data_IF_018089480222
#
_entry.id   IF_018089480222
#
_cell.length_a   1.000
_cell.length_b   1.000
_cell.length_c   1.000
_cell.angle_alpha   90.00
_cell.angle_beta   90.00
_cell.angle_gamma   90.00
#
_symmetry.space_group_name_H-M   'P 1'
#
loop_
_entity.id
_entity.type
_entity.pdbx_description
1 polymer ?
#
# COMPACT_ATOMS: atom_id res chain seq x y z
N UNK A 1 -50.56 -55.71 8.52
CA UNK A 1 -49.21 -55.35 8.66
C UNK A 1 -47.89 -54.88 7.21
N UNK A 2 -49.24 -55.03 6.41
CA UNK A 2 -48.12 -54.77 5.26
C UNK A 2 -47.77 -53.42 4.04
N UNK A 3 -48.62 -52.55 5.14
CA UNK A 3 -49.01 -51.43 4.15
C UNK A 3 -48.41 -50.33 5.04
N UNK A 4 -47.25 -50.22 6.18
CA UNK A 4 -46.75 -49.40 6.85
C UNK A 4 -44.89 -49.70 5.87
N UNK A 5 -44.77 -50.82 5.84
CA UNK A 5 -43.26 -50.96 5.35
C UNK A 5 -42.74 -50.35 3.71
N UNK A 6 -44.40 -49.91 3.55
CA UNK A 6 -43.98 -49.28 1.72
C UNK A 6 -43.49 -47.49 2.13
N UNK A 7 -44.14 -47.07 2.70
CA UNK A 7 -44.08 -45.46 3.44
C UNK A 7 -42.80 -45.20 3.72
N UNK A 8 -42.22 -45.95 4.34
CA UNK A 8 -40.74 -45.66 4.77
C UNK A 8 -39.91 -46.03 3.73
N UNK A 9 -39.43 -46.49 2.62
CA UNK A 9 -38.92 -46.96 1.42
C UNK A 9 -38.76 -45.57 0.42
N UNK A 10 -39.98 -44.75 0.66
CA UNK A 10 -40.18 -43.36 -0.17
C UNK A 10 -39.54 -42.22 -0.46
N UNK A 11 -39.42 -42.42 1.33
CA UNK A 11 -38.64 -41.15 1.67
C UNK A 11 -37.44 -41.07 2.07
N UNK A 12 -36.28 -42.45 1.61
CA UNK A 12 -34.84 -42.09 1.88
C UNK A 12 -34.43 -41.62 0.33
N UNK A 13 -35.15 -41.45 -0.53
CA UNK A 13 -35.08 -41.57 -2.14
C UNK A 13 -34.69 -40.26 -2.29
N UNK A 14 -35.28 -39.00 -1.38
CA UNK A 14 -35.26 -37.46 -2.06
C UNK A 14 -34.03 -37.07 -1.34
N UNK A 15 -32.81 -37.24 -0.82
CA UNK A 15 -32.24 -36.47 0.21
C UNK A 15 -30.57 -36.14 -0.39
N UNK A 16 -30.80 -37.28 -1.52
CA UNK A 16 -29.30 -37.58 -2.31
C UNK A 16 -29.16 -36.45 -3.55
N UNK A 17 -29.40 -35.58 -3.49
CA UNK A 17 -29.18 -34.59 -4.97
C UNK A 17 -28.78 -33.32 -4.43
N UNK A 18 -28.82 -32.88 -3.77
CA UNK A 18 -28.27 -31.38 -3.93
C UNK A 18 -27.08 -31.28 -3.27
N UNK A 19 -25.87 -31.72 -3.46
CA UNK A 19 -24.49 -31.55 -2.98
C UNK A 19 -23.93 -30.20 -3.89
N UNK A 20 -24.63 -29.28 -3.40
CA UNK A 20 -24.16 -27.79 -3.84
C UNK A 20 -22.99 -28.01 -4.31
N UNK A 21 -22.43 -28.09 -5.33
CA UNK A 21 -20.39 -27.72 -6.37
C UNK A 21 -20.52 -26.02 -5.34
N UNK A 22 -19.80 -26.51 -4.01
CA UNK A 22 -18.80 -25.10 -4.23
C UNK A 22 -18.48 -24.75 -4.90
N UNK A 23 -18.43 -23.69 -4.95
CA UNK A 23 -17.58 -23.07 -6.21
C UNK A 23 -16.12 -23.14 -6.06
N UNK A 24 -15.63 -23.84 -6.49
CA UNK A 24 -14.13 -23.95 -6.70
C UNK A 24 -13.19 -23.26 -7.03
N UNK A 25 -13.10 -22.54 -5.70
CA UNK A 25 -12.27 -20.71 -6.13
C UNK A 25 -10.77 -21.24 -6.83
N UNK A 26 -10.55 -20.43 -8.16
CA UNK A 26 -9.46 -20.87 -9.01
C UNK A 26 -8.26 -21.29 -8.07
N UNK A 27 -7.07 -22.22 -7.74
CA UNK A 27 -5.88 -21.43 -7.75
C UNK A 27 -5.67 -19.63 -7.80
N UNK A 28 -5.24 -19.38 -6.74
CA UNK A 28 -4.73 -18.04 -6.90
C UNK A 28 -3.47 -18.40 -8.27
N UNK A 29 -3.45 -17.20 -8.70
CA UNK A 29 -2.48 -17.33 -9.55
C UNK A 29 -0.65 -17.28 -8.97
N UNK A 30 0.19 -18.29 -9.71
CA UNK A 30 1.30 -18.63 -8.89
C UNK A 30 2.21 -17.04 -9.68
N UNK A 31 2.36 -16.33 -8.60
CA UNK A 31 3.11 -15.31 -9.41
C UNK A 31 4.88 -15.72 -9.13
N UNK A 32 5.85 -15.42 -10.09
CA UNK A 32 7.33 -15.91 -10.12
C UNK A 32 7.06 -14.79 -9.04
N UNK A 33 8.44 -15.62 -8.49
CA UNK A 33 8.97 -14.83 -6.92
C UNK A 33 9.83 -13.53 -7.13
N UNK A 34 10.07 -13.49 -8.60
CA UNK A 34 10.62 -11.62 -9.14
C UNK A 34 9.74 -10.95 -9.48
N UNK A 35 8.36 -11.05 -9.70
CA UNK A 35 7.31 -10.24 -9.49
C UNK A 35 6.26 -10.30 -8.37
N UNK A 36 6.78 -10.79 -7.35
CA UNK A 36 5.91 -10.70 -6.44
C UNK A 36 5.81 -9.74 -5.57
N UNK A 37 6.87 -8.50 -5.34
CA UNK A 37 6.78 -7.79 -5.07
C UNK A 37 5.58 -6.16 -5.28
N UNK A 38 6.17 -6.83 -7.30
CA UNK A 38 5.00 -5.48 -7.95
C UNK A 38 3.26 -6.41 -7.91
N UNK A 39 3.41 -7.44 -7.47
CA UNK A 39 1.77 -8.06 -7.50
C UNK A 39 1.36 -7.42 -5.82
N UNK A 40 2.15 -7.85 -5.07
CA UNK A 40 1.48 -7.72 -3.92
C UNK A 40 1.35 -5.93 -3.77
N UNK A 41 2.14 -5.18 -4.21
CA UNK A 41 1.63 -3.70 -4.35
C UNK A 41 0.85 -3.48 -5.64
N UNK A 42 0.27 -3.75 -6.49
CA UNK A 42 -0.94 -3.43 -7.28
C UNK A 42 -2.15 -4.50 -6.36
N UNK A 43 -2.10 -5.02 -5.13
CA UNK A 43 -3.21 -5.18 -4.70
C UNK A 43 -3.25 -4.73 -3.67
N UNK A 44 -2.26 -3.98 -2.75
CA UNK A 44 -2.28 -3.07 -1.89
C UNK A 44 -3.19 -1.79 -3.02
N UNK A 45 -2.82 -0.93 -3.61
CA UNK A 45 -3.56 -0.18 -4.69
C UNK A 45 -4.42 -0.41 -4.68
N UNK A 46 -4.77 -1.51 -5.28
CA UNK A 46 -6.81 -1.90 -5.31
C UNK A 46 -7.27 -2.05 -3.76
N UNK A 47 -6.65 -2.21 -2.97
CA UNK A 47 -7.55 -2.33 -1.64
C UNK A 47 -7.63 -1.25 -0.97
N UNK A 48 -6.76 -0.03 -1.46
CA UNK A 48 -6.03 1.44 -0.72
C UNK A 48 -7.38 2.20 -1.66
N UNK A 49 -7.72 2.56 -3.42
CA UNK A 49 -8.47 3.04 -3.93
C UNK A 49 -9.67 2.72 -4.70
N UNK A 50 -9.81 1.13 -4.65
CA UNK A 50 -11.30 0.73 -5.22
C UNK A 50 -11.85 0.14 -3.79
N UNK A 51 -11.29 -0.44 -3.05
CA UNK A 51 -12.27 -1.49 -1.74
C UNK A 51 -12.01 -0.46 -0.73
N UNK A 52 -11.45 0.62 -0.80
CA UNK A 52 -11.29 1.44 0.27
C UNK A 52 -10.49 0.54 1.76
N UNK A 53 -10.19 -0.08 1.37
CA UNK A 53 -9.95 -1.04 2.84
C UNK A 53 -7.98 -0.50 3.20
N UNK A 54 -8.03 0.25 3.95
CA UNK A 54 -6.90 1.38 4.43
C UNK A 54 -5.72 0.01 5.00
N UNK A 55 -6.33 -0.83 6.04
CA UNK A 55 -5.64 -1.72 6.47
C UNK A 55 -5.12 -2.93 5.82
N UNK A 56 -6.15 -3.68 5.09
CA UNK A 56 -5.69 -4.59 4.16
C UNK A 56 -4.25 -3.66 2.72
N UNK A 57 -4.87 -2.74 2.75
CA UNK A 57 -3.76 -1.50 1.26
C UNK A 57 -2.13 -2.17 2.15
N UNK A 58 -2.79 -1.60 3.13
CA UNK A 58 -1.15 -1.22 4.12
C UNK A 58 -0.91 -3.10 4.13
N UNK A 59 -0.89 -3.85 4.81
CA UNK A 59 -0.53 -5.16 4.86
C UNK A 59 0.27 -5.62 3.57
N UNK A 60 -0.60 -5.43 2.67
CA UNK A 60 -0.39 -5.49 0.75
C UNK A 60 1.05 -5.10 0.45
N UNK A 61 1.05 -3.83 0.94
CA UNK A 61 2.35 -3.13 0.97
C UNK A 61 3.12 -3.20 1.77
N UNK A 62 2.97 -3.42 2.99
CA UNK A 62 4.10 -4.13 4.06
C UNK A 62 4.71 -5.86 3.22
N UNK A 63 3.99 -6.51 3.11
CA UNK A 63 4.54 -7.62 2.23
C UNK A 63 4.96 -7.33 1.14
N UNK A 64 4.80 -6.69 0.03
CA UNK A 64 5.40 -6.20 -1.21
C UNK A 64 7.20 -5.73 -0.67
N UNK A 65 6.95 -4.96 -0.01
CA UNK A 65 8.17 -4.42 0.72
C UNK A 65 9.50 -5.64 1.26
N UNK A 66 8.61 -6.75 1.83
CA UNK A 66 9.00 -7.74 2.98
C UNK A 66 9.27 -8.66 1.20
N UNK A 67 8.92 -8.84 0.30
CA UNK A 67 9.32 -9.83 -0.84
C UNK A 67 10.21 -8.50 -1.88
N UNK A 68 10.13 -7.26 -1.99
CA UNK A 68 11.43 -6.74 -2.78
C UNK A 68 11.26 -5.54 -1.99
N UNK A 69 12.69 -5.46 -1.22
CA UNK A 69 13.12 -4.33 -0.53
C UNK A 69 13.54 -3.32 -1.47
N UNK A 70 14.02 -3.26 -2.64
CA UNK A 70 14.10 -2.16 -3.35
C UNK A 70 13.19 -1.59 -4.27
N UNK A 71 12.02 -2.13 -3.96
CA UNK A 71 10.68 -1.29 -4.59
C UNK A 71 10.36 -0.28 -4.04
N UNK A 72 10.77 0.94 -4.77
CA UNK A 72 10.49 2.18 -3.76
C UNK A 72 8.80 2.80 -4.15
N UNK A 73 8.32 2.25 -4.98
CA UNK A 73 6.56 2.44 -5.38
C UNK A 73 6.02 2.27 -3.77
N UNK A 74 6.50 0.76 -3.36
CA UNK A 74 6.00 0.68 -2.10
C UNK A 74 6.20 1.10 -0.97
N UNK A 75 7.38 1.49 -0.71
CA UNK A 75 7.75 2.46 0.46
C UNK A 75 6.74 4.07 0.38
N UNK A 76 6.69 4.62 -0.94
CA UNK A 76 6.17 5.86 -1.18
C UNK A 76 4.98 5.20 -0.82
N UNK A 77 4.30 4.72 -1.11
CA UNK A 77 2.22 4.39 -0.56
C UNK A 77 2.39 4.04 0.88
N UNK A 78 2.94 3.24 0.91
CA UNK A 78 3.48 3.18 2.50
C UNK A 78 3.70 4.61 3.48
N UNK A 79 4.01 5.04 2.94
CA UNK A 79 4.66 6.33 3.84
C UNK A 79 3.06 7.60 3.59
N UNK A 80 2.72 7.68 2.60
CA UNK A 80 1.59 8.24 2.25
C UNK A 80 -0.01 7.97 2.88
N UNK A 81 0.02 6.54 3.04
CA UNK A 81 -0.81 5.92 4.06
C UNK A 81 -1.03 6.16 5.28
N UNK A 82 0.39 6.51 5.88
CA UNK A 82 0.60 6.56 7.10
C UNK A 82 1.38 8.36 7.44
N UNK A 83 0.91 9.01 6.67
CA UNK A 83 1.57 10.38 6.99
C UNK A 83 1.19 11.56 7.87
N UNK A 84 0.01 11.09 7.90
CA UNK A 84 -0.95 12.29 8.92
C UNK A 84 -1.21 11.52 10.08
N UNK A 85 -1.07 10.07 10.34
CA UNK A 85 -1.93 8.99 10.97
C UNK A 85 -0.66 8.44 12.22
N UNK A 86 0.89 8.31 11.69
CA UNK A 86 2.07 8.40 12.19
C UNK A 86 3.10 9.04 11.50
N UNK A 87 3.23 10.38 11.80
CA UNK A 87 4.35 10.85 10.92
C UNK A 87 5.73 10.15 11.39
N UNK A 88 5.61 9.74 12.80
CA UNK A 88 7.03 8.89 12.19
C UNK A 88 7.45 7.87 11.81
N UNK A 89 6.28 6.82 11.50
CA UNK A 89 6.88 5.66 10.70
C UNK A 89 6.56 6.33 9.18
N UNK A 90 5.71 7.24 8.81
CA UNK A 90 5.54 7.53 7.29
C UNK A 90 7.39 8.40 6.76
N UNK A 91 7.53 8.86 7.72
CA UNK A 91 9.45 9.87 7.63
C UNK A 91 10.29 8.13 7.14
N UNK A 92 9.77 7.21 8.46
CA UNK A 92 10.74 6.11 7.55
C UNK A 92 10.59 5.51 6.23
N UNK A 93 9.76 5.03 6.06
CA UNK A 93 9.16 4.73 4.67
C UNK A 93 9.47 5.90 3.32
N UNK A 94 9.10 7.23 4.12
CA UNK A 94 10.07 8.01 2.98
C UNK A 94 11.24 8.35 2.77
N UNK A 95 11.86 8.14 3.66
CA UNK A 95 13.29 7.87 3.49
C UNK A 95 13.53 6.59 3.09
N UNK A 96 13.06 5.17 2.82
CA UNK A 96 13.25 4.43 2.38
C UNK A 96 13.45 4.77 0.64
N UNK A 97 11.70 5.48 0.36
CA UNK A 97 11.40 5.53 -0.96
C UNK A 97 12.84 6.34 -1.73
N UNK A 98 13.09 6.85 -1.06
CA UNK A 98 14.25 8.46 -0.86
C UNK A 98 15.06 7.36 -1.89
N UNK A 99 15.69 6.75 -1.27
CA UNK A 99 16.91 5.55 -0.78
C UNK A 99 16.64 4.71 -2.01
N UNK A 100 15.64 4.26 -2.49
CA UNK A 100 15.52 4.03 -4.09
C UNK A 100 15.96 4.22 -5.30
N UNK A 101 15.47 5.86 -5.51
CA UNK A 101 15.67 6.70 -6.33
C UNK A 101 16.09 8.09 -5.73
N UNK A 102 17.18 8.78 -5.61
CA UNK A 102 17.53 9.98 -5.03
C UNK A 102 17.09 10.96 -5.90
N UNK A 103 16.41 10.56 -7.53
CA UNK A 103 16.48 12.20 -7.97
C UNK A 103 14.62 12.19 -8.33
N UNK A 104 14.19 10.74 -7.26
CA UNK A 104 12.77 10.80 -8.25
C UNK A 104 11.74 11.88 -7.11
N UNK A 105 11.37 13.06 -8.02
CA UNK A 105 10.40 14.48 -7.47
C UNK A 105 9.71 14.11 -6.95
N UNK A 106 9.07 13.02 -6.89
CA UNK A 106 7.52 12.24 -6.03
C UNK A 106 8.22 11.80 -4.84
N UNK A 107 9.37 11.10 -4.41
CA UNK A 107 9.96 10.60 -3.55
C UNK A 107 10.72 11.66 -2.77
N UNK A 108 11.06 12.87 -3.15
CA UNK A 108 11.89 14.26 -2.75
C UNK A 108 10.47 14.84 -2.01
N UNK A 109 9.56 15.11 -2.65
CA UNK A 109 8.52 15.57 -2.34
C UNK A 109 8.02 15.28 -1.08
N UNK A 110 7.72 13.88 -0.97
CA UNK A 110 7.03 13.55 -0.22
C UNK A 110 8.15 13.40 1.54
N UNK A 111 9.50 12.93 1.30
CA UNK A 111 10.38 13.20 2.51
C UNK A 111 10.21 14.62 2.99
N UNK A 112 10.57 15.67 1.95
CA UNK A 112 10.35 16.71 2.45
C UNK A 112 8.90 17.08 3.29
N UNK A 113 7.83 16.71 3.23
CA UNK A 113 6.53 16.72 3.67
C UNK A 113 6.41 15.89 4.91
N UNK A 114 6.72 14.68 5.14
CA UNK A 114 7.30 13.88 6.22
C UNK A 114 8.27 14.61 7.27
N UNK A 115 9.42 15.03 7.04
CA UNK A 115 10.57 16.00 7.45
C UNK A 115 9.52 17.10 8.07
N UNK A 116 9.05 17.52 7.72
CA UNK A 116 8.37 18.65 8.36
C UNK A 116 7.22 18.21 9.49
N UNK A 117 6.31 17.34 8.90
CA UNK A 117 5.25 16.85 9.84
C UNK A 117 6.19 16.34 11.40
N UNK A 118 7.82 15.84 10.97
CA UNK A 118 8.55 15.71 12.15
C UNK A 118 8.82 16.53 13.00
N UNK A 119 9.24 17.93 12.86
CA UNK A 119 9.63 19.09 13.30
C UNK A 119 11.20 19.32 13.18
N UNK A 120 11.28 18.43 11.20
CA UNK A 120 13.16 18.16 11.29
C UNK A 120 13.07 19.05 10.06
N UNK A 121 12.69 20.93 10.42
CA UNK A 121 12.82 21.25 9.28
C UNK A 121 14.22 21.73 8.81
N UNK A 122 15.46 22.10 8.97
CA UNK A 122 16.43 21.88 8.63
C UNK A 122 16.92 20.63 7.30
N UNK A 123 16.61 19.32 7.87
CA UNK A 123 16.78 18.47 6.74
C UNK A 123 15.05 18.77 5.68
N UNK A 124 14.48 19.13 5.61
CA UNK A 124 13.48 19.65 5.13
C UNK A 124 13.76 20.74 4.01
N UNK A 125 14.43 21.87 4.70
CA UNK A 125 14.90 23.00 3.61
C UNK A 125 15.98 22.44 2.53
N UNK A 126 17.02 21.26 3.46
CA UNK A 126 17.66 20.56 1.87
C UNK A 126 17.29 19.87 0.73
N UNK A 127 16.50 18.68 1.57
CA UNK A 127 15.31 17.84 0.58
C UNK A 127 14.45 18.81 -0.54
N UNK A 128 14.04 19.70 -0.38
CA UNK A 128 13.34 21.28 -1.01
C UNK A 128 14.28 22.11 -1.54
N UNK A 129 15.57 21.78 -1.20
CA UNK A 129 16.27 22.43 -1.84
C UNK A 129 17.13 21.37 -3.18
N UNK A 130 17.06 20.09 -2.59
CA UNK A 130 17.34 19.42 -3.88
C UNK A 130 16.12 19.01 -4.70
N UNK A 131 14.83 18.96 -4.26
CA UNK A 131 13.68 18.98 -5.60
C UNK A 131 13.91 19.77 -6.24
N UNK A 132 14.15 21.25 -6.09
CA UNK A 132 14.24 22.60 -7.10
C UNK A 132 15.57 22.47 -7.92
N UNK A 133 16.82 21.42 -7.50
CA UNK A 133 17.41 21.09 -8.35
C UNK A 133 17.00 20.18 -9.52
N UNK A 134 15.89 19.22 -8.88
CA UNK A 134 15.58 18.44 -10.01
C UNK A 134 14.57 18.87 -11.26
N UNK A 135 13.81 19.48 -10.08
CA UNK A 135 12.41 20.03 -10.38
C UNK A 135 12.32 21.67 -10.37
N UNK A 136 12.94 21.96 -11.12
CA UNK A 136 13.59 23.96 -11.14
C UNK A 136 11.80 24.37 -11.09
N UNK A 137 11.15 24.14 -11.91
CA UNK A 137 9.85 24.79 -12.16
C UNK A 137 8.45 24.28 -10.93
N UNK A 138 8.74 23.55 -10.25
CA UNK A 138 8.20 23.35 -9.24
C UNK A 138 7.76 24.50 -8.29
N UNK A 139 6.61 24.89 -8.23
CA UNK A 139 6.10 26.17 -7.38
C UNK A 139 5.92 25.80 -6.13
N UNK A 140 5.85 24.67 -5.67
CA UNK A 140 5.69 24.13 -3.84
C UNK A 140 7.14 23.92 -3.47
N UNK A 141 8.37 24.15 -3.80
CA UNK A 141 9.74 24.03 -3.51
C UNK A 141 9.72 25.41 -2.93
N UNK A 142 9.76 26.45 -3.76
CA UNK A 142 9.79 27.44 -3.52
C UNK A 142 9.29 28.01 -2.41
N UNK A 143 7.57 27.67 -2.37
CA UNK A 143 6.70 28.16 -1.62
C UNK A 143 6.76 27.70 -0.53
N UNK A 144 7.26 26.68 -0.18
CA UNK A 144 7.65 25.98 1.35
C UNK A 144 8.86 26.09 1.59
N UNK A 145 9.89 26.16 0.65
CA UNK A 145 11.48 26.80 1.27
C UNK A 145 11.09 28.26 1.92
N UNK A 146 10.37 29.27 1.29
CA UNK A 146 9.99 30.35 1.90
C UNK A 146 9.66 30.65 3.15
N UNK A 147 8.23 29.60 3.11
CA UNK A 147 7.91 29.34 4.79
C UNK A 147 9.06 28.77 5.62
N UNK A 148 9.71 27.59 5.57
CA UNK A 148 10.88 27.07 6.38
C UNK A 148 12.04 27.88 6.66
N UNK A 149 12.60 29.05 5.64
CA UNK A 149 13.39 30.35 6.12
C UNK A 149 13.04 31.35 6.95
N UNK A 150 11.52 31.23 7.04
CA UNK A 150 10.65 31.94 7.92
C UNK A 150 10.58 31.79 9.50
N UNK A 151 10.18 30.90 9.32
CA UNK A 151 10.52 29.82 10.82
C UNK A 151 11.64 29.45 11.20
N UNK A 152 12.89 29.19 10.70
CA UNK A 152 14.35 29.17 11.38
C UNK A 152 15.03 31.05 11.58
N UNK A 153 13.89 31.78 11.44
CA UNK A 153 14.51 33.08 11.49
C UNK A 153 15.71 34.04 11.15
#
# INVERSE_FOLDING_TARGET
MRKTLLLLLLTAVFCGAFARKTPQVAPAPQVPDSLRGFYLFTEGIKQAFIERETAAARASMERSIQADSTYGPAWYELAELLLYNDAPAALRHAEHAFRTDTTDKWYLLQLGQAQILNDRYRDAIRTYNRLREVDAQNPDSYRVLAMLYDQEG
#
